data_IF_801753287947
#
_entry.id   IF_801753287947
#
_cell.length_a   1.000
_cell.length_b   1.000
_cell.length_c   1.000
_cell.angle_alpha   90.00
_cell.angle_beta   90.00
_cell.angle_gamma   90.00
#
_symmetry.space_group_name_H-M   'P 1'
#
loop_
_entity.id
_entity.type
_entity.pdbx_description
1 polymer ?
#
# COMPACT_ATOMS: atom_id res chain seq x y z
N UNK A 1 -23.22 16.52 -4.98
CA UNK A 1 -23.18 15.30 -4.42
C UNK A 1 -22.89 14.06 -4.82
N UNK A 2 -23.43 14.23 -6.36
CA UNK A 2 -23.13 12.91 -7.07
C UNK A 2 -21.78 12.56 -7.40
N UNK A 3 -20.56 13.09 -7.29
CA UNK A 3 -19.42 12.40 -7.33
C UNK A 3 -19.14 11.31 -6.53
N UNK A 4 -19.56 11.74 -5.39
CA UNK A 4 -19.25 10.51 -3.98
C UNK A 4 -20.13 9.75 -3.93
N UNK A 5 -21.59 9.61 -4.89
CA UNK A 5 -22.22 8.76 -4.67
C UNK A 5 -21.12 7.83 -5.95
N UNK A 6 -20.79 8.04 -7.14
CA UNK A 6 -20.14 6.90 -7.79
C UNK A 6 -18.56 6.63 -7.37
N UNK A 7 -18.31 7.77 -6.91
CA UNK A 7 -16.72 6.66 -5.98
C UNK A 7 -17.30 5.99 -4.97
N UNK A 8 -18.60 5.65 -4.04
CA UNK A 8 -19.00 4.68 -3.46
C UNK A 8 -19.40 3.51 -4.27
N UNK A 9 -20.01 3.60 -5.52
CA UNK A 9 -20.27 2.43 -6.43
C UNK A 9 -19.19 1.70 -7.21
N UNK A 10 -18.08 2.46 -7.23
CA UNK A 10 -17.22 2.11 -7.69
C UNK A 10 -16.62 0.74 -6.91
N UNK A 11 -17.07 0.95 -5.64
CA UNK A 11 -16.58 -0.48 -5.07
C UNK A 11 -15.31 -0.26 -4.07
N UNK A 12 -14.89 -2.14 -3.49
CA UNK A 12 -14.24 -2.06 -2.74
C UNK A 12 -12.95 -3.26 -3.38
N UNK A 13 -11.91 -3.27 -2.74
CA UNK A 13 -10.94 -4.04 -3.22
C UNK A 13 -9.96 -4.95 -2.01
N UNK A 14 -9.27 -6.22 -1.58
CA UNK A 14 -9.16 -6.94 -0.60
C UNK A 14 -7.26 -6.55 -1.18
N UNK A 15 -6.46 -6.01 -0.07
CA UNK A 15 -5.18 -6.67 -0.71
C UNK A 15 -4.41 -7.67 -0.74
N UNK A 16 -3.61 -8.09 -1.55
CA UNK A 16 -3.34 -9.37 -2.14
C UNK A 16 -2.00 -10.05 -1.04
N UNK A 17 -1.80 -8.52 -0.57
CA UNK A 17 -0.38 -8.73 0.72
C UNK A 17 -0.66 -8.26 2.00
N UNK A 18 -1.66 -7.45 1.94
CA UNK A 18 -1.81 -7.01 3.16
C UNK A 18 -3.34 -7.04 3.71
N UNK A 19 -3.92 -8.53 3.72
CA UNK A 19 -5.37 -8.86 3.95
C UNK A 19 -6.02 -8.65 5.06
N UNK A 20 -5.74 -7.45 5.90
CA UNK A 20 -6.39 -6.66 6.82
C UNK A 20 -7.70 -6.17 6.87
N UNK A 21 -8.14 -5.72 5.29
CA UNK A 21 -9.38 -5.13 5.63
C UNK A 21 -9.58 -4.72 3.68
N UNK A 22 -10.50 -4.23 3.29
CA UNK A 22 -11.19 -3.92 1.58
C UNK A 22 -11.18 -2.33 2.10
N UNK A 23 -10.43 -2.18 0.71
CA UNK A 23 -10.21 -0.17 0.37
C UNK A 23 -10.72 -0.09 -1.06
N UNK A 24 -11.62 1.35 -0.79
CA UNK A 24 -12.08 1.99 -1.65
C UNK A 24 -11.20 1.55 -2.97
N UNK A 25 -12.07 1.58 -3.84
CA UNK A 25 -11.52 1.68 -5.52
C UNK A 25 -11.09 3.11 -5.80
N UNK A 26 -12.37 4.10 -5.24
CA UNK A 26 -11.92 5.65 -5.68
C UNK A 26 -12.92 6.22 -4.49
N UNK A 27 -11.40 7.51 -4.20
CA UNK A 27 -11.97 8.38 -3.41
C UNK A 27 -11.90 9.91 -3.66
N UNK A 28 -12.70 10.54 -2.80
CA UNK A 28 -12.86 11.56 -2.79
C UNK A 28 -12.61 12.49 -1.86
N UNK A 29 -11.41 13.04 -1.80
CA UNK A 29 -10.84 13.71 -0.42
C UNK A 29 -10.61 15.27 -1.01
N UNK A 30 -11.19 16.04 -0.02
CA UNK A 30 -10.99 17.73 0.11
C UNK A 30 -9.41 18.04 0.27
N UNK A 31 -9.41 19.20 -0.30
CA UNK A 31 -7.90 19.62 -0.08
C UNK A 31 -8.00 20.14 1.00
N UNK A 32 -8.77 21.19 1.75
CA UNK A 32 -8.74 21.45 3.04
C UNK A 32 -8.93 20.05 4.36
N UNK A 33 -9.25 18.79 4.01
CA UNK A 33 -9.17 17.86 5.32
C UNK A 33 -8.39 17.17 4.75
N UNK A 34 -7.43 17.29 3.85
CA UNK A 34 -5.67 16.87 3.71
C UNK A 34 -5.03 17.70 4.24
N UNK A 35 -4.87 19.14 3.96
CA UNK A 35 -4.32 19.91 5.05
C UNK A 35 -4.00 20.01 6.42
N UNK A 36 -5.37 20.05 6.99
CA UNK A 36 -5.78 20.12 8.07
C UNK A 36 -5.79 18.80 8.97
N UNK A 37 -5.06 17.36 8.31
CA UNK A 37 -4.88 16.14 8.50
C UNK A 37 -6.54 15.45 8.55
N UNK A 38 -7.77 16.02 8.54
CA UNK A 38 -8.94 15.27 9.26
C UNK A 38 -9.22 13.97 8.01
N UNK A 39 -8.84 14.56 6.61
CA UNK A 39 -8.88 13.42 5.67
C UNK A 39 -7.64 12.84 5.61
N UNK A 40 -7.54 11.35 4.71
CA UNK A 40 -6.75 10.91 4.61
C UNK A 40 -6.02 9.67 4.05
N UNK A 41 -5.55 8.89 2.96
CA UNK A 41 -6.27 8.40 2.02
C UNK A 41 -6.00 6.87 2.53
N UNK A 42 -7.22 5.94 2.71
CA UNK A 42 -7.76 4.83 2.84
C UNK A 42 -6.95 3.98 2.05
N UNK A 43 -5.40 3.81 1.92
CA UNK A 43 -5.02 2.78 1.06
C UNK A 43 -3.81 1.56 2.35
N UNK A 44 -4.14 0.58 1.51
CA UNK A 44 -2.79 -0.71 1.99
C UNK A 44 -1.13 0.09 2.34
N UNK A 45 -0.38 -0.27 3.67
CA UNK A 45 0.47 0.05 3.86
C UNK A 45 1.67 0.08 2.71
N UNK A 46 2.23 1.26 1.91
CA UNK A 46 3.28 1.63 1.77
C UNK A 46 4.72 0.79 1.89
N UNK A 47 4.73 -0.03 3.11
CA UNK A 47 5.99 -0.34 3.61
C UNK A 47 6.54 -1.94 2.75
N UNK A 48 7.21 -1.79 2.47
CA UNK A 48 8.37 -2.86 2.33
C UNK A 48 7.69 -3.89 2.95
N UNK A 49 7.45 -5.04 2.15
CA UNK A 49 6.83 -6.34 2.64
C UNK A 49 7.82 -6.83 3.31
N UNK A 50 9.01 -7.19 2.78
CA UNK A 50 9.90 -8.05 2.37
C UNK A 50 10.86 -7.42 3.88
N UNK A 51 11.70 -8.72 4.51
CA UNK A 51 12.62 -8.51 5.35
C UNK A 51 14.11 -8.12 4.99
N UNK A 52 14.64 -7.08 5.55
CA UNK A 52 15.68 -6.76 4.88
C UNK A 52 16.95 -7.90 5.07
N UNK A 53 17.00 -8.21 3.87
CA UNK A 53 18.11 -9.15 3.78
C UNK A 53 19.62 -9.38 4.66
N UNK A 54 19.69 -10.27 4.93
CA UNK A 54 20.83 -10.36 6.31
C UNK A 54 22.28 -10.24 5.41
N UNK A 55 23.19 -9.07 6.43
CA UNK A 55 25.13 -8.61 5.44
C UNK A 55 25.21 -10.22 5.35
N UNK A 56 25.60 -10.39 4.12
CA UNK A 56 26.74 -10.96 4.24
C UNK A 56 27.66 -11.11 5.35
N UNK A 57 27.88 -12.34 6.26
CA UNK A 57 28.87 -12.33 7.08
C UNK A 57 30.12 -13.01 6.63
N UNK A 58 30.31 -13.94 5.70
CA UNK A 58 31.33 -13.92 5.31
C UNK A 58 31.05 -14.13 3.40
N UNK A 59 32.76 -13.91 2.73
CA UNK A 59 32.28 -13.98 1.35
C UNK A 59 32.78 -15.34 0.54
N UNK A 60 31.93 -15.96 0.72
CA UNK A 60 31.68 -17.51 0.02
C UNK A 60 32.57 -17.45 -1.12
N UNK A 61 33.70 -17.63 -1.12
CA UNK A 61 34.53 -18.03 -2.37
C UNK A 61 33.51 -18.29 -3.70
N UNK A 62 33.01 -17.99 -4.37
CA UNK A 62 32.16 -18.61 -5.85
C UNK A 62 32.75 -19.94 -5.81
N UNK A 63 32.62 -20.90 -5.98
CA UNK A 63 32.88 -22.28 -6.64
C UNK A 63 32.74 -22.32 -8.01
N UNK A 64 33.90 -22.04 -8.92
CA UNK A 64 33.48 -21.98 -10.25
C UNK A 64 32.95 -23.42 -10.05
N UNK A 65 32.07 -23.18 -11.00
CA UNK A 65 31.12 -24.64 -11.85
C UNK A 65 31.94 -25.13 -12.59
N UNK A 66 32.98 -26.39 -13.04
CA UNK A 66 33.46 -26.78 -14.06
C UNK A 66 32.54 -27.06 -14.77
#
# INVERSE_FOLDING_TARGET
KQMRTEAADAGRYTSKLWHDKDYPRIQILTVEGLLNGTERIDAPPQINPFAMAARESMPEKQTELL
#
